data_IF_541091513576
#
_entry.id   IF_541091513576
#
_cell.length_a   1.000
_cell.length_b   1.000
_cell.length_c   1.000
_cell.angle_alpha   90.00
_cell.angle_beta   90.00
_cell.angle_gamma   90.00
#
_symmetry.space_group_name_H-M   'P 1'
#
loop_
_entity.id
_entity.type
_entity.pdbx_description
1 polymer ?
#
# COMPACT_ATOMS: atom_id res chain seq x y z
N UNK A 1 -19.55 -2.20 -7.70
CA UNK A 1 -18.92 -2.90 -6.46
C UNK A 1 -17.76 -2.13 -5.83
N UNK A 2 -17.41 -1.95 -4.47
CA UNK A 2 -16.29 -1.10 -4.12
C UNK A 2 -15.03 -1.87 -4.09
N UNK A 3 -14.17 -1.06 -4.54
CA UNK A 3 -12.34 -1.29 -4.39
C UNK A 3 -11.84 -0.24 -3.34
N UNK A 4 -11.24 -1.44 -1.96
CA UNK A 4 -10.35 -0.08 -1.22
C UNK A 4 -9.13 -0.32 -1.66
N UNK A 5 -7.91 0.95 -1.82
CA UNK A 5 -6.35 1.33 -1.98
C UNK A 5 -6.03 0.76 -0.38
N UNK A 6 -4.72 0.06 -0.65
CA UNK A 6 -4.02 -0.44 0.24
C UNK A 6 -3.63 1.20 0.68
N UNK A 7 -3.41 1.22 2.21
CA UNK A 7 -3.06 2.57 2.58
C UNK A 7 -1.31 2.63 2.10
N UNK A 8 -1.29 3.92 1.46
CA UNK A 8 0.12 4.93 1.10
C UNK A 8 0.85 5.02 2.07
N UNK A 9 2.20 4.31 2.05
CA UNK A 9 2.92 3.97 3.26
C UNK A 9 3.42 5.89 3.21
N UNK A 10 3.14 6.27 4.40
CA UNK A 10 3.13 8.14 5.09
C UNK A 10 4.55 7.96 4.66
N UNK A 11 5.52 8.91 3.84
CA UNK A 11 6.93 9.33 4.16
C UNK A 11 6.98 9.44 4.97
N UNK A 12 8.04 8.67 6.06
CA UNK A 12 8.83 8.82 7.16
C UNK A 12 9.39 10.17 7.55
N UNK A 13 8.50 10.96 8.46
CA UNK A 13 9.36 12.14 9.43
C UNK A 13 10.75 11.50 9.34
N UNK A 14 11.70 12.64 8.49
CA UNK A 14 13.58 12.67 9.07
C UNK A 14 13.25 12.42 10.26
N UNK A 15 13.96 10.99 10.94
CA UNK A 15 14.60 11.57 12.49
C UNK A 15 15.01 12.62 13.02
N UNK A 16 14.19 13.45 13.80
CA UNK A 16 15.41 14.53 14.23
C UNK A 16 16.58 14.13 15.20
N UNK A 17 17.21 15.11 14.59
CA UNK A 17 18.85 14.96 15.30
C UNK A 17 18.82 14.95 16.84
N UNK A 18 19.43 14.14 17.27
CA UNK A 18 19.62 14.07 18.56
C UNK A 18 20.60 14.89 19.23
N UNK A 19 20.11 16.10 18.80
CA UNK A 19 21.37 17.23 19.93
C UNK A 19 21.01 17.24 21.46
N UNK A 20 20.16 16.74 21.56
CA UNK A 20 20.09 16.97 23.41
C UNK A 20 20.77 15.58 24.30
N UNK A 21 20.46 14.44 23.41
CA UNK A 21 21.48 13.53 23.50
C UNK A 21 23.15 13.59 23.20
N UNK A 22 23.80 14.05 22.62
CA UNK A 22 24.67 14.73 22.23
C UNK A 22 25.44 15.77 22.91
N UNK A 23 24.94 16.34 22.98
CA UNK A 23 25.10 18.02 24.12
C UNK A 23 24.95 17.78 25.52
N UNK A 24 23.99 16.80 26.07
CA UNK A 24 23.98 16.99 27.90
C UNK A 24 24.62 15.97 28.59
N UNK A 25 25.67 15.26 27.59
CA UNK A 25 26.96 14.47 28.00
C UNK A 25 28.11 15.23 28.45
N UNK A 26 28.19 16.14 27.12
CA UNK A 26 29.26 17.02 26.96
C UNK A 26 29.19 18.22 28.23
N UNK A 27 28.35 18.60 28.35
CA UNK A 27 27.96 19.81 29.41
C UNK A 27 28.28 19.12 30.62
N UNK A 28 27.58 18.43 31.06
CA UNK A 28 27.91 17.35 32.17
C UNK A 28 29.39 16.90 32.52
N UNK A 29 30.50 16.69 31.76
CA UNK A 29 31.21 16.08 32.00
C UNK A 29 32.54 17.52 32.01
N UNK A 30 32.16 18.62 31.10
CA UNK A 30 33.25 19.71 31.33
C UNK A 30 32.52 20.34 32.75
N UNK A 31 31.48 19.91 33.38
CA UNK A 31 31.08 20.39 34.55
C UNK A 31 31.44 19.82 35.48
N UNK A 32 31.55 18.51 35.48
CA UNK A 32 32.33 17.82 36.37
C UNK A 32 34.00 17.61 36.72
N UNK A 33 34.33 17.75 35.21
CA UNK A 33 36.27 18.56 35.45
C UNK A 33 36.70 19.82 35.83
N UNK A 34 35.35 21.02 35.58
CA UNK A 34 35.71 21.98 36.16
C UNK A 34 35.65 22.11 37.94
N UNK A 35 34.85 21.40 38.15
CA UNK A 35 34.51 20.64 39.26
C UNK A 35 35.69 20.50 40.34
N UNK A 36 36.40 19.04 39.84
CA UNK A 36 37.01 18.28 40.76
C UNK A 36 38.49 18.24 40.26
N UNK A 37 38.97 18.58 38.82
CA UNK A 37 40.31 18.50 38.45
C UNK A 37 41.24 16.95 38.58
N UNK A 38 39.98 15.85 38.84
CA UNK A 38 40.53 14.73 38.79
C UNK A 38 39.86 13.51 37.59
N UNK A 39 40.65 13.06 37.07
CA UNK A 39 40.50 12.28 35.36
C UNK A 39 39.61 11.32 35.81
N UNK A 40 39.09 10.86 37.06
CA UNK A 40 38.00 9.61 37.26
C UNK A 40 36.83 10.08 36.75
N UNK A 41 36.51 11.36 37.02
CA UNK A 41 35.35 11.83 36.63
C UNK A 41 34.39 12.08 35.49
N UNK A 42 35.80 12.38 34.76
CA UNK A 42 35.48 11.94 33.02
C UNK A 42 34.71 11.22 32.55
N UNK A 43 35.06 9.50 33.15
CA UNK A 43 34.38 8.49 32.81
C UNK A 43 32.76 8.12 32.95
N UNK A 44 32.29 8.99 34.12
CA UNK A 44 31.10 8.77 34.32
C UNK A 44 29.86 9.79 33.25
N UNK A 45 30.56 10.84 32.57
CA UNK A 45 29.97 11.47 32.09
C UNK A 45 30.18 11.41 30.45
N UNK A 46 31.32 10.79 30.18
CA UNK A 46 31.43 9.33 28.89
C UNK A 46 29.81 8.53 28.78
N UNK A 47 29.46 8.09 29.64
CA UNK A 47 28.34 6.91 29.81
C UNK A 47 27.13 7.75 29.25
N UNK A 48 26.37 8.86 29.08
CA UNK A 48 24.94 9.18 29.13
C UNK A 48 25.34 9.31 27.35
N UNK A 49 26.74 10.04 26.51
CA UNK A 49 26.57 10.53 24.90
C UNK A 49 26.74 8.91 24.47
N UNK A 50 27.28 7.90 24.94
CA UNK A 50 27.68 6.35 24.01
C UNK A 50 26.18 5.89 24.50
N UNK A 51 25.32 5.91 25.38
CA UNK A 51 23.91 5.86 25.02
C UNK A 51 23.01 5.96 24.37
N UNK A 52 23.16 7.40 23.90
CA UNK A 52 22.33 7.95 23.28
C UNK A 52 23.00 8.21 21.51
N UNK A 53 24.76 7.48 21.26
CA UNK A 53 25.04 7.63 20.12
C UNK A 53 24.29 6.08 19.75
N UNK A 54 24.52 5.28 20.82
CA UNK A 54 23.81 3.78 20.79
C UNK A 54 22.16 4.30 20.42
N UNK A 55 21.48 4.63 20.81
CA UNK A 55 20.39 4.39 20.51
C UNK A 55 19.76 5.06 19.03
N UNK A 56 20.81 5.98 18.88
CA UNK A 56 20.44 6.71 17.16
C UNK A 56 20.97 6.35 15.85
N UNK A 57 22.43 5.05 16.29
CA UNK A 57 23.01 4.20 15.37
C UNK A 57 21.74 2.70 15.41
N UNK A 58 21.03 2.96 16.70
CA UNK A 58 19.99 1.90 16.44
C UNK A 58 18.96 2.02 15.71
N UNK A 59 18.19 3.44 15.83
CA UNK A 59 17.13 3.95 14.96
C UNK A 59 17.54 4.27 13.54
N UNK A 60 18.73 4.41 13.06
CA UNK A 60 19.13 4.23 11.98
C UNK A 60 18.90 2.90 11.18
N UNK A 61 19.21 1.96 11.95
CA UNK A 61 20.02 0.31 11.31
C UNK A 61 18.26 -0.01 11.57
N UNK A 62 17.91 -0.01 12.92
CA UNK A 62 16.09 -0.58 12.71
C UNK A 62 15.40 0.08 11.62
N UNK A 63 15.19 1.54 11.61
CA UNK A 63 14.92 2.04 10.38
C UNK A 63 14.61 1.63 9.05
N UNK A 64 16.34 1.55 9.01
CA UNK A 64 16.50 0.77 7.32
C UNK A 64 16.04 -0.67 6.91
N UNK A 65 15.69 -1.21 8.50
CA UNK A 65 15.27 -2.19 8.29
C UNK A 65 13.39 -2.49 8.18
N UNK A 66 13.20 -1.47 8.68
CA UNK A 66 11.81 -1.24 8.86
C UNK A 66 11.39 -0.75 7.61
N UNK A 67 12.24 -0.03 6.77
CA UNK A 67 12.06 0.88 5.45
C UNK A 67 11.70 0.01 4.27
N UNK A 68 12.88 -1.47 3.96
CA UNK A 68 12.68 -2.18 3.38
C UNK A 68 11.30 -3.47 3.61
N UNK A 69 10.89 -3.14 5.01
CA UNK A 69 9.78 -4.28 4.96
C UNK A 69 8.51 -3.73 4.56
N UNK A 70 8.76 -2.34 4.74
CA UNK A 70 7.50 -1.86 4.20
C UNK A 70 7.10 -1.49 2.85
N UNK A 71 8.44 -1.43 2.00
CA UNK A 71 8.19 -1.51 0.40
C UNK A 71 7.89 -2.88 -0.05
N UNK A 72 8.34 -3.88 0.28
CA UNK A 72 7.95 -4.81 -0.06
C UNK A 72 6.67 -5.78 0.22
N UNK A 73 5.82 -5.09 1.41
CA UNK A 73 4.58 -5.28 1.73
C UNK A 73 3.58 -4.36 1.35
N UNK A 74 4.28 -2.95 0.59
CA UNK A 74 3.21 -2.08 -0.34
C UNK A 74 2.92 -3.06 -1.49
N UNK A 75 4.68 -3.18 -2.28
CA UNK A 75 4.14 -4.02 -3.50
C UNK A 75 3.44 -5.36 -3.37
N UNK A 76 3.92 -6.14 -2.57
CA UNK A 76 2.94 -7.10 -2.12
C UNK A 76 1.18 -7.02 -1.82
N UNK A 77 0.87 -5.51 -1.16
CA UNK A 77 -0.75 -5.34 -1.32
C UNK A 77 -0.84 -4.80 -2.38
N UNK A 78 -0.12 -3.89 -3.59
CA UNK A 78 -0.28 -3.43 -4.71
C UNK A 78 -0.53 -4.82 -5.83
N UNK A 79 0.55 -6.00 -5.72
CA UNK A 79 -0.18 -7.13 -6.12
C UNK A 79 -1.28 -7.70 -5.81
N UNK A 80 -1.82 -8.05 -4.87
CA UNK A 80 -2.90 -7.97 -4.70
C UNK A 80 -4.29 -7.59 -5.11
N UNK A 81 -4.02 -6.10 -4.91
CA UNK A 81 -5.14 -5.51 -5.51
C UNK A 81 -5.10 -5.59 -7.50
N UNK A 82 -4.12 -5.44 -7.62
CA UNK A 82 -4.21 -5.80 -9.34
C UNK A 82 -4.98 -7.30 -9.66
N UNK A 83 -4.30 -7.62 -9.06
CA UNK A 83 -4.71 -9.66 -9.46
C UNK A 83 -6.56 -9.59 -8.52
N UNK A 84 -7.28 -8.69 -7.93
CA UNK A 84 -8.44 -8.36 -7.44
C UNK A 84 -9.42 -8.09 -8.63
N UNK A 85 -8.83 -6.80 -9.17
CA UNK A 85 -9.49 -6.01 -9.99
C UNK A 85 -9.51 -6.56 -11.43
N UNK A 86 -8.29 -7.40 -12.42
CA UNK A 86 -8.38 -8.37 -12.86
C UNK A 86 -9.18 -9.13 -12.94
N UNK A 87 -9.77 -10.01 -11.63
CA UNK A 87 -10.54 -11.32 -11.40
C UNK A 87 -12.02 -10.24 -11.89
N UNK A 88 -12.30 -9.39 -11.37
CA UNK A 88 -13.64 -8.51 -11.12
C UNK A 88 -13.86 -8.08 -12.44
N UNK A 89 -12.79 -7.48 -13.08
CA UNK A 89 -13.39 -7.12 -14.51
C UNK A 89 -13.46 -8.10 -15.23
N UNK A 90 -12.77 -9.10 -15.33
CA UNK A 90 -13.09 -10.45 -16.12
C UNK A 90 -14.81 -11.02 -15.81
N UNK A 91 -14.69 -11.12 -14.50
CA UNK A 91 -15.78 -11.61 -14.28
C UNK A 91 -17.28 -10.71 -14.74
N UNK A 92 -16.93 -9.16 -14.56
CA UNK A 92 -17.95 -8.04 -15.71
C UNK A 92 -18.08 -8.53 -17.01
N UNK A 93 -16.99 -8.91 -17.09
CA UNK A 93 -16.80 -9.35 -18.91
C UNK A 93 -17.35 -10.35 -19.25
N UNK A 94 -17.35 -11.86 -18.44
CA UNK A 94 -17.83 -13.06 -18.72
C UNK A 94 -19.86 -12.80 -18.52
N UNK A 95 -20.10 -12.01 -17.79
CA UNK A 95 -21.36 -11.30 -17.19
C UNK A 95 -22.45 -10.56 -18.52
N UNK A 96 -21.24 -10.12 -19.00
CA UNK A 96 -22.01 -9.35 -20.30
C UNK A 96 -22.20 -9.60 -21.47
N UNK A 97 -21.10 -10.71 -21.51
CA UNK A 97 -20.62 -11.46 -22.88
C UNK A 97 -21.56 -12.58 -22.67
N UNK A 98 -22.62 -13.14 -21.58
CA UNK A 98 -23.17 -14.58 -21.41
C UNK A 98 -24.64 -13.76 -21.89
N UNK A 99 -24.88 -12.40 -21.11
CA UNK A 99 -25.99 -11.76 -21.73
C UNK A 99 -26.38 -11.26 -22.97
N UNK A 100 -25.49 -11.50 -23.94
CA UNK A 100 -25.64 -11.42 -25.76
C UNK A 100 -24.47 -12.31 -26.49
N UNK A 101 -24.69 -13.46 -26.15
CA UNK A 101 -23.75 -14.04 -27.08
C UNK A 101 -23.98 -13.93 -28.42
N UNK A 102 -22.37 -14.18 -29.69
CA UNK A 102 -22.72 -14.29 -30.61
C UNK A 102 -23.59 -14.62 -31.22
N UNK A 103 -23.90 -14.74 -32.66
CA UNK A 103 -24.80 -15.42 -33.31
C UNK A 103 -23.80 -17.24 -33.90
N UNK A 104 -22.57 -16.90 -34.02
CA UNK A 104 -21.78 -18.18 -34.26
C UNK A 104 -21.99 -19.17 -32.40
N UNK A 105 -21.93 -18.18 -31.36
CA UNK A 105 -22.02 -19.37 -30.35
C UNK A 105 -23.27 -19.71 -29.92
N UNK A 106 -24.24 -19.14 -30.81
CA UNK A 106 -25.54 -19.75 -30.89
C UNK A 106 -25.62 -21.04 -31.29
N UNK A 107 -25.16 -20.72 -32.37
CA UNK A 107 -24.98 -21.59 -33.79
C UNK A 107 -24.35 -23.49 -33.70
N UNK A 108 -23.14 -22.62 -32.80
CA UNK A 108 -22.24 -23.87 -32.43
C UNK A 108 -22.82 -24.94 -31.23
N UNK A 109 -23.96 -24.39 -30.26
CA UNK A 109 -24.37 -24.82 -29.27
C UNK A 109 -23.62 -24.78 -27.98
N UNK A 110 -22.42 -23.55 -27.45
CA UNK A 110 -21.75 -23.63 -27.09
C UNK A 110 -22.85 -22.67 -26.00
N UNK A 111 -23.74 -21.66 -25.98
CA UNK A 111 -24.54 -21.19 -25.34
C UNK A 111 -26.13 -21.32 -25.64
N UNK A 112 -26.87 -21.77 -23.98
CA UNK A 112 -28.45 -22.54 -23.87
C UNK A 112 -28.97 -21.38 -24.69
N UNK A 113 -30.06 -21.16 -26.15
CA UNK A 113 -30.84 -20.43 -26.37
C UNK A 113 -32.11 -19.98 -25.55
N UNK A 114 -32.30 -20.88 -24.25
CA UNK A 114 -33.58 -20.83 -23.44
C UNK A 114 -32.83 -19.86 -22.42
N UNK A 115 -31.66 -19.82 -22.51
CA UNK A 115 -31.03 -18.81 -21.15
C UNK A 115 -31.01 -17.18 -22.09
N UNK A 116 -31.42 -17.36 -23.56
CA UNK A 116 -31.16 -15.74 -23.89
C UNK A 116 -33.34 -15.55 -23.17
N UNK A 117 -34.18 -15.99 -23.54
CA UNK A 117 -35.23 -15.17 -23.23
C UNK A 117 -35.87 -15.34 -21.61
N UNK A 118 -34.24 -15.80 -21.00
CA UNK A 118 -34.70 -14.88 -19.26
C UNK A 118 -34.80 -13.53 -18.99
N UNK A 119 -35.94 -12.74 -19.34
CA UNK A 119 -36.05 -11.20 -19.28
C UNK A 119 -34.75 -11.29 -18.18
N UNK A 120 -34.30 -10.15 -17.96
CA UNK A 120 -33.73 -9.22 -16.97
C UNK A 120 -34.52 -8.50 -16.08
N UNK A 121 -34.38 -8.72 -14.21
CA UNK A 121 -35.46 -8.24 -13.99
C UNK A 121 -35.23 -6.92 -14.20
N UNK A 122 -35.91 -6.07 -14.95
CA UNK A 122 -36.13 -4.85 -15.05
C UNK A 122 -36.45 -4.33 -17.14
N UNK A 123 -36.19 -5.79 -17.69
CA UNK A 123 -36.43 -5.15 -19.15
C UNK A 123 -37.20 -5.86 -19.79
N UNK A 124 -37.78 -5.23 -20.60
CA UNK A 124 -39.10 -5.47 -21.48
C UNK A 124 -38.71 -6.60 -22.65
N UNK A 125 -37.19 -6.82 -23.05
CA UNK A 125 -36.66 -6.90 -24.05
C UNK A 125 -35.40 -7.40 -24.23
N UNK A 126 -35.32 -8.59 -24.79
CA UNK A 126 -33.64 -9.05 -24.67
C UNK A 126 -32.75 -7.80 -25.35
N UNK A 127 -31.41 -7.75 -24.88
CA UNK A 127 -30.13 -7.27 -25.13
C UNK A 127 -29.70 -7.21 -26.44
N UNK A 128 -29.18 -6.51 -27.41
CA UNK A 128 -28.96 -7.31 -28.80
C UNK A 128 -27.57 -6.28 -28.78
N UNK A 129 -26.50 -6.86 -28.63
CA UNK A 129 -24.87 -6.60 -28.79
C UNK A 129 -24.53 -5.97 -30.19
N UNK A 130 -24.55 -4.73 -30.49
CA UNK A 130 -24.14 -4.04 -31.70
C UNK A 130 -22.46 -4.52 -31.79
N UNK A 131 -21.71 -4.60 -31.14
CA UNK A 131 -20.28 -4.19 -31.27
C UNK A 131 -19.32 -4.43 -29.72
N UNK A 132 -18.56 -4.10 -29.40
CA UNK A 132 -17.59 -4.00 -28.79
C UNK A 132 -16.87 -2.51 -28.20
N UNK A 133 -16.86 -2.21 -27.10
CA UNK A 133 -16.56 -0.77 -26.52
C UNK A 133 -15.72 -0.51 -25.69
N UNK A 134 -15.38 0.52 -25.18
CA UNK A 134 -15.52 0.47 -23.19
C UNK A 134 -16.49 0.93 -22.74
N UNK A 135 -16.77 -0.12 -21.53
CA UNK A 135 -18.30 0.55 -21.14
C UNK A 135 -17.35 0.53 -19.37
N UNK A 136 -17.82 1.34 -18.65
CA UNK A 136 -17.66 1.59 -17.13
C UNK A 136 -17.82 0.26 -16.20
N UNK A 137 -16.72 -0.15 -15.94
CA UNK A 137 -17.09 -1.38 -14.54
C UNK A 137 -17.95 -1.55 -13.89
N UNK A 138 -18.29 -0.04 -13.68
CA UNK A 138 -19.35 -0.57 -11.95
C UNK A 138 -18.46 -0.24 -10.88
N UNK A 139 -17.04 -0.51 -10.97
CA UNK A 139 -15.56 -0.47 -9.65
C UNK A 139 -16.00 0.87 -9.25
N UNK A 140 -16.56 1.06 -7.73
CA UNK A 140 -16.26 2.50 -6.90
C UNK A 140 -14.85 2.47 -6.07
N UNK A 141 -13.87 3.57 -6.25
CA UNK A 141 -13.04 3.21 -5.59
C UNK A 141 -13.31 4.09 -4.37
N UNK A 142 -12.67 3.47 -3.40
CA UNK A 142 -13.67 4.52 -1.96
C UNK A 142 -11.83 3.78 -0.80
N UNK A 143 -11.56 5.27 -1.04
CA UNK A 143 -9.86 5.30 -0.55
C UNK A 143 -10.07 6.63 -0.93
N UNK A 144 -8.03 6.87 -0.56
CA UNK A 144 -7.79 8.33 -0.98
C UNK A 144 -7.31 8.21 -2.33
N UNK A 145 -7.98 9.48 -3.03
CA UNK A 145 -8.46 9.62 -4.91
C UNK A 145 -6.50 9.64 -5.27
N UNK A 146 -5.86 10.06 -4.40
CA UNK A 146 -4.09 10.48 -4.75
C UNK A 146 -3.34 8.90 -4.39
N UNK A 147 -3.73 8.28 -3.55
CA UNK A 147 -3.09 6.35 -3.18
C UNK A 147 -2.62 6.06 -5.07
N UNK A 148 -1.50 6.29 -5.33
CA UNK A 148 -0.95 5.72 -6.69
C UNK A 148 -0.60 4.19 -6.06
N UNK A 149 -1.29 3.22 -6.57
CA UNK A 149 -0.97 1.32 -6.86
C UNK A 149 0.35 1.70 -7.59
N UNK A 150 1.50 1.57 -7.33
CA UNK A 150 2.75 1.56 -8.01
C UNK A 150 2.46 -0.02 -9.23
N UNK A 151 3.21 0.48 -10.50
CA UNK A 151 2.69 -0.78 -11.64
C UNK A 151 3.36 -1.74 -10.95
N UNK A 152 3.18 -2.81 -11.48
CA UNK A 152 3.51 -4.21 -11.40
C UNK A 152 5.35 -4.65 -11.99
#
# INVERSE_FOLDING_TARGET
MDISPPPSPAPAPPPPFPVLGVAAPLVVSVAVWAITRSPYALLFAALGPVVAVAGVADQRISGRRSARGAERESLAASERLHAEVRARVAAVRVALASRAPSAREILDGSVNPALLWRADPGGDAPPIALGTGDVPSGLVWRGDPDARVPDP
#
